data_IF_792573457588
#
_entry.id   IF_792573457588
#
_cell.length_a   1.000
_cell.length_b   1.000
_cell.length_c   1.000
_cell.angle_alpha   90.00
_cell.angle_beta   90.00
_cell.angle_gamma   90.00
#
_symmetry.space_group_name_H-M   'P 1'
#
loop_
_entity.id
_entity.type
_entity.pdbx_description
1 polymer ?
#
# COMPACT_ATOMS: atom_id res chain seq x y z
N UNK A 1 -7.49 -21.67 -11.61
CA UNK A 1 -8.02 -21.51 -9.78
C UNK A 1 -7.73 -19.86 -10.25
N UNK A 2 -8.76 -19.26 -9.55
CA UNK A 2 -8.72 -18.33 -9.13
C UNK A 2 -8.30 -17.55 -8.76
N UNK A 3 -7.41 -16.38 -7.84
CA UNK A 3 -6.47 -15.68 -7.02
C UNK A 3 -6.86 -14.54 -7.05
N UNK A 4 -7.37 -14.15 -5.76
CA UNK A 4 -7.74 -12.71 -5.33
C UNK A 4 -6.73 -11.93 -4.74
N UNK A 5 -6.49 -10.57 -5.24
CA UNK A 5 -4.95 -9.84 -4.40
C UNK A 5 -6.20 -8.73 -4.25
N UNK A 6 -5.23 -8.11 -2.86
CA UNK A 6 -5.80 -6.97 -2.42
C UNK A 6 -4.67 -5.91 -2.12
N UNK A 7 -4.62 -4.70 -2.50
CA UNK A 7 -3.68 -3.74 -1.78
C UNK A 7 -4.18 -2.78 -1.09
N UNK A 8 -3.70 -2.47 0.41
CA UNK A 8 -4.85 -1.58 1.03
C UNK A 8 -4.14 -1.02 2.21
N UNK A 9 -3.73 0.49 2.17
CA UNK A 9 -2.85 1.34 2.97
C UNK A 9 -4.38 1.72 3.89
N UNK A 10 -3.52 1.12 5.24
CA UNK A 10 -4.45 1.41 6.59
C UNK A 10 -4.75 2.39 6.98
N UNK A 11 -3.94 3.79 6.78
CA UNK A 11 -3.70 4.91 7.40
C UNK A 11 -3.48 4.47 8.57
N UNK A 12 -2.31 3.90 9.65
CA UNK A 12 -2.00 2.70 10.82
C UNK A 12 -3.49 2.86 11.86
N UNK A 13 -4.15 2.45 10.85
CA UNK A 13 -5.69 1.41 11.53
C UNK A 13 -6.60 3.12 11.86
N UNK A 14 -6.56 3.97 11.22
CA UNK A 14 -7.27 5.30 11.42
C UNK A 14 -8.10 6.01 10.19
N UNK A 15 -9.39 5.61 10.78
CA UNK A 15 -10.45 5.51 9.81
C UNK A 15 -11.07 7.05 9.62
N UNK A 16 -11.99 6.87 8.41
CA UNK A 16 -12.32 8.27 7.76
C UNK A 16 -13.38 8.60 8.42
N UNK A 17 -14.09 8.50 9.48
CA UNK A 17 -15.34 8.74 10.15
C UNK A 17 -15.27 10.35 10.74
N UNK A 18 -15.94 11.15 10.58
CA UNK A 18 -16.52 12.43 11.09
C UNK A 18 -15.86 12.67 12.22
N UNK A 19 -15.28 11.71 13.42
CA UNK A 19 -14.75 11.55 14.51
C UNK A 19 -13.77 10.30 14.06
N UNK A 20 -12.29 10.58 13.66
CA UNK A 20 -11.48 9.47 13.20
C UNK A 20 -11.06 8.82 14.54
N UNK A 21 -10.74 7.94 14.35
CA UNK A 21 -10.72 6.90 15.60
C UNK A 21 -10.14 5.51 15.10
N UNK A 22 -8.58 4.85 15.75
CA UNK A 22 -8.23 3.58 15.43
C UNK A 22 -9.33 2.66 15.23
N UNK A 23 -9.34 2.12 14.61
CA UNK A 23 -10.43 0.74 14.11
C UNK A 23 -9.44 -0.22 13.16
N UNK A 24 -8.61 -1.17 13.54
CA UNK A 24 -8.32 -2.58 12.77
C UNK A 24 -9.45 -4.03 12.83
N UNK A 25 -10.73 -3.48 13.55
CA UNK A 25 -11.38 -4.13 13.48
C UNK A 25 -12.31 -4.18 12.53
N UNK A 26 -12.35 -2.48 11.78
CA UNK A 26 -13.02 -2.23 10.61
C UNK A 26 -12.44 -2.74 9.88
N UNK A 27 -11.10 -2.29 9.65
CA UNK A 27 -10.10 -3.01 8.56
C UNK A 27 -10.33 -4.72 8.28
N UNK A 28 -10.22 -5.56 9.66
CA UNK A 28 -10.37 -6.67 9.47
C UNK A 28 -11.88 -7.53 9.03
N UNK A 29 -13.19 -6.61 9.08
CA UNK A 29 -14.69 -6.85 8.40
C UNK A 29 -14.33 -6.31 6.80
N UNK A 30 -13.55 -5.57 6.49
CA UNK A 30 -13.26 -5.09 4.93
C UNK A 30 -12.61 -6.80 4.35
N UNK A 31 -11.29 -6.94 4.99
CA UNK A 31 -10.69 -8.03 4.70
C UNK A 31 -11.58 -9.27 4.82
N UNK A 32 -11.98 -9.35 5.50
CA UNK A 32 -12.95 -10.69 5.70
C UNK A 32 -14.66 -10.81 5.01
N UNK A 33 -14.40 -10.06 4.70
CA UNK A 33 -16.05 -9.42 3.82
C UNK A 33 -15.58 -9.68 2.02
N UNK A 34 -13.98 -9.40 1.58
CA UNK A 34 -13.80 -9.75 0.25
C UNK A 34 -13.19 -10.86 0.30
N UNK A 35 -12.59 -11.30 0.94
CA UNK A 35 -11.77 -12.57 1.04
C UNK A 35 -10.68 -12.69 0.32
N UNK A 36 -9.80 -11.59 0.14
CA UNK A 36 -8.65 -11.81 -0.55
C UNK A 36 -7.79 -13.18 -0.30
N UNK A 37 -6.86 -13.58 -1.22
CA UNK A 37 -6.23 -15.08 -0.72
C UNK A 37 -4.59 -13.81 -0.21
N UNK A 38 -4.11 -13.16 -1.26
CA UNK A 38 -2.91 -11.94 -0.26
C UNK A 38 -3.71 -10.46 -0.77
N UNK A 39 -3.06 -9.91 0.39
CA UNK A 39 -3.34 -8.74 0.90
C UNK A 39 -1.92 -8.15 1.43
N UNK A 40 -1.38 -6.97 0.09
CA UNK A 40 -0.68 -6.04 0.88
C UNK A 40 -1.00 -4.65 1.56
N UNK A 41 -0.20 -4.54 2.63
CA UNK A 41 -1.04 -3.39 3.54
C UNK A 41 0.23 -2.72 4.20
N UNK A 42 -0.35 -1.16 3.61
CA UNK A 42 0.61 -0.25 3.74
C UNK A 42 0.58 0.31 4.93
N UNK A 43 1.38 1.71 5.60
CA UNK A 43 1.33 2.13 6.86
C UNK A 43 0.66 1.20 7.73
N UNK A 44 1.36 0.40 8.42
CA UNK A 44 1.14 -0.36 9.39
C UNK A 44 1.55 0.12 10.63
N UNK A 45 1.10 0.23 11.61
CA UNK A 45 1.95 0.71 12.81
C UNK A 45 1.23 1.27 13.68
N UNK A 46 1.65 0.88 15.17
CA UNK A 46 1.05 1.56 16.65
C UNK A 46 0.86 2.25 16.65
N UNK A 47 1.90 3.48 16.21
CA UNK A 47 2.09 4.89 16.80
C UNK A 47 0.82 5.34 16.19
N UNK A 48 0.04 6.38 16.87
CA UNK A 48 -0.57 7.62 16.29
C UNK A 48 0.38 9.03 15.96
N UNK A 49 -0.38 9.09 14.97
CA UNK A 49 0.81 10.71 14.68
C UNK A 49 0.78 11.79 15.56
N UNK A 50 1.65 12.45 15.58
CA UNK A 50 1.79 13.15 16.81
C UNK A 50 0.64 14.09 17.79
N UNK A 51 -0.22 14.20 16.60
CA UNK A 51 -1.49 14.76 17.23
C UNK A 51 -2.18 14.29 17.68
N UNK A 52 -2.39 13.19 17.82
CA UNK A 52 -3.39 11.70 18.35
C UNK A 52 -2.55 10.62 19.17
N UNK A 53 -2.17 11.22 19.91
CA UNK A 53 -1.06 10.14 21.21
C UNK A 53 -2.31 9.19 21.45
N UNK A 54 -3.40 9.38 21.98
CA UNK A 54 -4.30 8.69 22.58
C UNK A 54 -4.73 6.89 21.32
N UNK A 55 -3.38 6.99 20.36
CA UNK A 55 -4.31 5.89 19.39
C UNK A 55 -3.14 4.86 18.99
N UNK A 56 -2.29 4.98 20.34
CA UNK A 56 -1.34 3.89 20.50
C UNK A 56 -2.22 2.20 21.03
N UNK A 57 -1.59 1.03 20.03
CA UNK A 57 -2.08 -0.46 20.76
C UNK A 57 -1.54 -0.56 21.26
N UNK A 58 -1.52 -1.75 22.26
CA UNK A 58 -0.57 -2.83 22.85
C UNK A 58 -0.37 -4.28 21.89
N UNK A 59 -0.61 -3.81 20.89
CA UNK A 59 -0.69 -5.24 19.89
C UNK A 59 0.00 -4.67 18.72
N UNK A 60 0.80 -5.51 17.70
CA UNK A 60 1.34 -5.66 16.64
C UNK A 60 -0.10 -5.73 15.33
N UNK A 61 -0.28 -4.89 15.10
CA UNK A 61 -0.99 -4.55 13.83
C UNK A 61 -1.16 -5.78 13.16
N UNK A 62 0.09 -6.61 12.31
CA UNK A 62 0.01 -7.37 11.47
C UNK A 62 -0.10 -8.44 11.93
N UNK A 63 0.51 -8.69 13.00
CA UNK A 63 0.02 -9.94 13.53
C UNK A 63 -1.69 -10.80 14.12
N UNK A 64 -2.06 -9.52 15.07
CA UNK A 64 -3.82 -8.97 15.42
C UNK A 64 -4.52 -9.34 14.06
N UNK A 65 -4.16 -8.78 12.51
CA UNK A 65 -4.93 -9.20 11.56
C UNK A 65 -4.86 -10.09 11.00
N UNK A 66 -4.14 -10.80 11.18
CA UNK A 66 -3.48 -12.24 10.43
C UNK A 66 -4.24 -13.33 11.48
N UNK A 67 -4.05 -13.23 12.96
CA UNK A 67 -4.55 -13.91 13.69
C UNK A 67 -6.37 -14.13 13.73
N UNK A 68 -6.49 -12.60 13.61
CA UNK A 68 -8.51 -12.54 13.27
C UNK A 68 -8.74 -12.89 12.14
N UNK A 69 -8.35 -13.21 11.35
CA UNK A 69 -8.47 -13.56 9.90
C UNK A 69 -8.39 -15.01 9.40
N UNK A 70 -6.98 -15.33 10.10
CA UNK A 70 -6.66 -17.08 9.77
C UNK A 70 -5.82 -17.17 8.95
N UNK A 71 -4.85 -16.06 8.65
CA UNK A 71 -4.21 -15.73 7.44
C UNK A 71 -2.46 -15.92 8.13
N UNK A 72 -1.48 -16.31 7.09
CA UNK A 72 -0.29 -16.11 7.51
C UNK A 72 0.02 -14.37 7.35
N UNK A 73 1.28 -14.29 7.53
CA UNK A 73 1.57 -12.94 8.01
C UNK A 73 3.17 -12.78 8.00
N UNK A 74 3.47 -11.76 7.50
CA UNK A 74 4.71 -11.04 7.36
C UNK A 74 4.91 -9.49 7.55
N UNK A 75 5.75 -8.43 8.70
CA UNK A 75 5.78 -7.21 8.87
C UNK A 75 7.30 -7.19 8.39
N UNK A 76 7.28 -6.03 7.91
CA UNK A 76 8.20 -5.33 7.09
C UNK A 76 8.17 -4.06 7.62
N UNK A 77 9.06 -3.61 8.90
CA UNK A 77 9.55 -2.26 9.29
C UNK A 77 10.06 -1.48 8.13
N UNK A 78 10.21 -0.28 8.47
CA UNK A 78 10.82 0.82 7.72
C UNK A 78 11.71 1.70 8.57
N UNK A 79 10.55 1.68 9.21
CA UNK A 79 11.40 2.41 11.04
C UNK A 79 10.48 2.50 11.97
N UNK A 80 11.31 3.08 13.18
CA UNK A 80 10.78 2.40 14.48
C UNK A 80 10.30 3.87 14.75
N UNK A 81 9.24 4.65 15.45
CA UNK A 81 8.83 5.47 15.79
C UNK A 81 9.53 5.55 17.45
N UNK A 82 9.89 6.84 17.96
CA UNK A 82 10.24 6.83 19.75
C UNK A 82 11.18 5.16 20.11
N UNK A 83 11.68 4.78 19.24
CA UNK A 83 12.97 3.58 19.47
C UNK A 83 11.65 2.35 20.10
N UNK A 84 10.24 2.63 19.74
CA UNK A 84 9.60 1.61 20.65
C UNK A 84 8.49 0.95 19.21
N UNK A 85 8.10 2.08 18.67
CA UNK A 85 6.88 1.64 17.81
C UNK A 85 7.10 1.44 15.91
N UNK A 86 7.31 0.26 15.42
CA UNK A 86 7.88 -0.08 14.25
C UNK A 86 6.55 0.50 13.65
N UNK A 87 6.90 0.66 11.94
CA UNK A 87 5.90 1.33 11.22
C UNK A 87 6.28 0.74 9.37
N UNK A 88 5.45 0.25 8.68
CA UNK A 88 5.98 -0.08 7.84
C UNK A 88 4.60 -0.61 7.09
N UNK A 89 5.22 -2.07 6.08
CA UNK A 89 4.10 -2.82 5.03
C UNK A 89 4.45 -4.12 5.99
N UNK A 90 2.69 -4.57 5.43
CA UNK A 90 2.20 -6.05 5.74
C UNK A 90 1.95 -6.80 4.78
N UNK A 91 2.17 -8.13 4.67
CA UNK A 91 1.85 -9.25 3.89
C UNK A 91 0.62 -10.04 4.28
N UNK A 92 -0.68 -10.10 4.23
CA UNK A 92 -1.53 -11.62 4.90
C UNK A 92 -1.87 -12.05 3.64
N UNK A 93 -1.96 -13.47 3.95
CA UNK A 93 -1.95 -14.40 2.98
C UNK A 93 -2.39 -15.38 3.34
N UNK A 94 -3.09 -16.40 2.53
CA UNK A 94 -3.74 -17.65 2.81
C UNK A 94 -2.42 -19.13 2.90
N UNK A 95 -2.12 -18.47 1.88
CA UNK A 95 -0.75 -19.67 1.32
C UNK A 95 0.17 -19.23 2.65
N UNK A 96 1.35 -20.37 2.70
CA UNK A 96 2.13 -20.40 3.77
C UNK A 96 3.42 -19.78 3.08
N UNK A 97 3.74 -19.01 3.80
CA UNK A 97 4.89 -17.80 3.03
C UNK A 97 6.80 -18.78 3.37
N UNK A 98 7.03 -19.45 2.13
CA UNK A 98 8.43 -19.70 2.29
C UNK A 98 9.71 -19.06 2.82
N UNK A 99 9.98 -17.65 2.00
CA UNK A 99 10.79 -17.00 2.39
C UNK A 99 10.08 -15.48 2.74
N UNK A 100 10.76 -14.47 3.74
CA UNK A 100 10.36 -13.34 3.63
C UNK A 100 11.47 -12.54 4.43
N UNK A 101 11.72 -11.34 3.43
CA UNK A 101 12.94 -10.14 3.73
C UNK A 101 12.16 -9.02 3.41
N UNK A 102 12.67 -7.84 4.84
CA UNK A 102 12.58 -6.44 4.48
C UNK A 102 14.04 -6.23 3.70
N UNK A 103 13.44 -5.08 2.84
CA UNK A 103 14.62 -4.30 1.79
C UNK A 103 14.39 -3.13 2.14
N UNK A 104 15.18 -2.34 2.72
CA UNK A 104 15.56 -0.71 2.76
C UNK A 104 15.26 0.15 1.45
N UNK A 105 14.49 0.68 1.44
CA UNK A 105 15.19 1.82 -0.18
C UNK A 105 16.08 2.73 0.82
N UNK A 106 16.76 3.18 -0.18
CA UNK A 106 17.99 4.02 0.03
C UNK A 106 17.24 5.15 -0.08
N UNK A 107 17.59 6.18 1.41
CA UNK A 107 17.04 7.32 1.67
C UNK A 107 17.51 8.36 0.66
N UNK A 108 17.14 9.48 0.08
CA UNK A 108 17.59 10.34 -0.68
C UNK A 108 19.07 10.88 0.29
N UNK A 109 19.96 11.54 -0.76
CA UNK A 109 21.15 12.00 -0.24
C UNK A 109 21.12 13.25 0.55
N UNK A 110 20.20 14.13 -0.22
CA UNK A 110 19.70 15.63 0.64
C UNK A 110 18.44 15.39 1.16
N UNK A 111 18.62 15.14 2.81
CA UNK A 111 17.48 14.46 3.89
C UNK A 111 16.95 16.01 3.48
N UNK A 112 15.93 16.45 3.49
CA UNK A 112 15.27 17.62 3.55
C UNK A 112 14.35 17.55 4.92
N UNK A 113 14.90 18.25 5.88
CA UNK A 113 14.86 18.56 7.26
C UNK A 113 13.16 19.07 7.48
N UNK A 114 12.24 18.51 6.34
CA UNK A 114 10.83 19.65 6.39
C UNK A 114 10.11 18.79 6.86
N UNK A 115 10.18 17.52 7.29
CA UNK A 115 8.77 16.57 8.14
C UNK A 115 8.37 16.04 7.10
N UNK A 116 8.66 15.99 5.95
CA UNK A 116 7.96 15.13 4.75
C UNK A 116 8.66 13.66 4.67
N UNK A 117 10.08 13.61 4.79
CA UNK A 117 10.61 12.57 4.75
C UNK A 117 10.50 11.35 5.27
N UNK A 118 10.70 10.16 5.23
CA UNK A 118 10.29 8.56 5.96
C UNK A 118 11.40 7.83 5.29
N UNK A 119 11.63 7.21 5.93
CA UNK A 119 12.75 5.70 5.40
C UNK A 119 11.25 5.42 4.82
N UNK A 120 11.74 4.07 3.82
CA UNK A 120 10.70 3.30 3.34
C UNK A 120 11.24 1.95 2.92
N UNK A 121 10.35 0.61 3.18
CA UNK A 121 10.44 -0.28 2.77
C UNK A 121 9.90 -1.13 1.76
N UNK A 122 10.78 -2.65 1.34
CA UNK A 122 9.73 -3.07 0.55
C UNK A 122 10.02 -4.41 0.75
N UNK A 123 8.68 -4.95 1.36
CA UNK A 123 8.66 -6.34 1.83
C UNK A 123 8.93 -7.19 0.55
N UNK A 124 9.49 -8.09 0.51
CA UNK A 124 9.39 -9.23 -0.57
C UNK A 124 9.42 -11.03 0.23
N UNK A 125 8.24 -11.83 -0.40
CA UNK A 125 7.79 -12.84 0.00
C UNK A 125 7.17 -13.79 -1.03
N UNK A 126 8.45 -15.14 -1.16
CA UNK A 126 7.80 -16.29 -1.54
C UNK A 126 6.73 -17.16 -1.05
N UNK A 127 6.06 -17.42 -1.62
CA UNK A 127 4.37 -17.92 -1.32
C UNK A 127 4.50 -19.63 -1.53
N UNK A 128 4.31 -20.59 -1.00
CA UNK A 128 4.36 -22.01 -1.56
C UNK A 128 3.32 -22.38 -2.57
N UNK A 129 2.98 -21.50 -3.31
CA UNK A 129 2.14 -21.57 -4.64
C UNK A 129 2.91 -21.27 -5.77
N UNK A 130 4.24 -20.44 -5.17
CA UNK A 130 5.25 -20.45 -6.46
C UNK A 130 5.30 -19.01 -6.65
N UNK A 131 4.35 -18.11 -6.30
CA UNK A 131 4.20 -16.38 -6.53
C UNK A 131 5.54 -16.25 -5.13
N UNK A 132 6.08 -14.63 -5.98
CA UNK A 132 6.76 -13.98 -5.12
C UNK A 132 5.83 -12.69 -4.97
N UNK A 133 5.44 -12.14 -3.87
CA UNK A 133 5.10 -10.75 -3.41
C UNK A 133 6.14 -9.45 -2.96
N UNK A 134 5.71 -8.94 -3.46
CA UNK A 134 6.45 -7.25 -2.98
C UNK A 134 5.05 -7.00 -2.58
N UNK A 135 5.53 -5.88 -1.32
CA UNK A 135 4.75 -5.19 -0.57
C UNK A 135 5.17 -3.80 -0.30
N UNK A 136 5.09 -2.61 -0.81
CA UNK A 136 5.54 -0.70 -0.86
C UNK A 136 4.92 -0.18 -0.02
N UNK A 137 5.84 0.79 0.60
CA UNK A 137 4.81 2.21 0.19
C UNK A 137 6.09 3.72 -0.13
N UNK A 138 5.77 3.79 -1.45
CA UNK A 138 6.92 4.64 -1.44
C UNK A 138 6.74 6.17 -0.96
N UNK A 139 7.93 7.18 -0.86
CA UNK A 139 7.97 8.32 -0.25
C UNK A 139 7.08 8.95 -1.46
N UNK A 140 7.04 10.85 -0.46
CA UNK A 140 6.67 11.60 -1.12
C UNK A 140 7.53 12.22 -2.23
N UNK A 141 8.97 12.63 -1.29
CA UNK A 141 10.25 13.64 -1.94
C UNK A 141 10.01 13.04 -3.53
N UNK A 142 10.73 13.56 -4.02
CA UNK A 142 11.39 12.99 -6.00
C UNK A 142 12.37 12.34 -5.68
N UNK A 143 13.79 12.41 -5.11
CA UNK A 143 14.60 11.21 -4.82
C UNK A 143 14.18 9.79 -3.99
N UNK A 144 13.16 10.28 -3.36
CA UNK A 144 12.49 8.63 -2.25
C UNK A 144 11.93 7.93 -3.23
N UNK A 145 11.19 8.17 -4.50
CA UNK A 145 10.01 7.65 -5.37
C UNK A 145 11.34 7.20 -6.49
N UNK A 146 12.58 8.20 -6.97
CA UNK A 146 13.37 7.28 -7.92
C UNK A 146 13.94 6.24 -7.72
N UNK A 147 14.64 6.58 -6.31
CA UNK A 147 15.31 5.12 -5.27
C UNK A 147 14.06 4.22 -5.11
N UNK A 148 13.37 4.29 -4.76
CA UNK A 148 12.14 3.03 -4.51
C UNK A 148 11.98 2.45 -5.97
N UNK A 149 11.54 3.12 -7.52
CA UNK A 149 11.54 2.57 -8.83
C UNK A 149 12.93 1.61 -8.98
N UNK A 150 14.06 2.25 -8.92
CA UNK A 150 14.99 1.43 -9.07
C UNK A 150 15.66 0.47 -8.41
N UNK A 151 14.98 0.49 -7.10
CA UNK A 151 14.72 -0.62 -6.11
C UNK A 151 14.20 -1.96 -6.47
N UNK A 152 12.84 -1.46 -6.78
CA UNK A 152 11.81 -2.70 -7.54
C UNK A 152 12.19 -3.10 -8.76
N UNK A 153 12.78 -2.56 -9.68
CA UNK A 153 12.98 -2.87 -10.83
C UNK A 153 14.55 -3.90 -10.38
N UNK A 154 15.39 -3.70 -9.92
CA UNK A 154 16.64 -4.53 -9.41
C UNK A 154 15.80 -5.88 -8.91
N UNK A 155 15.26 -5.53 -7.73
CA UNK A 155 14.73 -7.04 -7.12
C UNK A 155 13.71 -7.82 -8.21
N UNK A 156 12.79 -7.25 -8.79
CA UNK A 156 12.08 -7.92 -9.93
C UNK A 156 12.92 -8.60 -11.08
N UNK A 157 14.18 -8.03 -11.33
CA UNK A 157 15.15 -8.67 -12.55
C UNK A 157 15.28 -9.78 -11.69
N UNK A 158 15.74 -10.14 -10.41
CA UNK A 158 16.05 -11.14 -9.57
C UNK A 158 15.47 -12.12 -9.72
N UNK A 159 14.00 -12.10 -9.59
CA UNK A 159 13.19 -13.11 -9.34
C UNK A 159 12.85 -14.03 -10.40
N UNK A 160 12.75 -14.92 -10.28
CA UNK A 160 12.46 -15.96 -11.22
C UNK A 160 10.87 -16.67 -11.46
N UNK A 161 10.02 -16.32 -10.21
CA UNK A 161 8.94 -16.86 -10.10
C UNK A 161 7.90 -15.63 -10.52
N UNK A 162 6.73 -16.33 -10.72
CA UNK A 162 5.52 -15.38 -11.24
C UNK A 162 5.39 -14.26 -10.31
N UNK A 163 5.66 -12.52 -10.19
CA UNK A 163 5.62 -11.51 -8.85
C UNK A 163 3.87 -11.04 -9.30
N UNK A 164 3.90 -10.74 -7.90
CA UNK A 164 2.86 -9.22 -7.42
C UNK A 164 3.52 -8.47 -7.29
N UNK A 165 3.47 -7.11 -7.16
CA UNK A 165 3.93 -5.42 -6.47
C UNK A 165 2.84 -4.92 -6.21
N UNK A 166 2.62 -4.69 -4.67
CA UNK A 166 1.55 -4.23 -4.22
C UNK A 166 2.31 -2.91 -3.39
N UNK A 167 1.37 -1.95 -3.47
CA UNK A 167 1.53 -0.53 -3.07
C UNK A 167 0.91 0.22 -2.93
N UNK A 168 0.90 1.54 -2.56
CA UNK A 168 0.24 2.82 -2.35
C UNK A 168 2.15 3.30 -3.03
N UNK A 169 2.18 3.94 -4.29
CA UNK A 169 3.62 4.34 -4.78
C UNK A 169 3.47 6.14 -4.85
N UNK A 170 2.27 6.88 -4.26
CA UNK A 170 2.41 8.30 -4.10
C UNK A 170 2.48 9.04 -5.39
N UNK A 171 2.00 8.54 -6.34
CA UNK A 171 2.50 9.10 -7.70
C UNK A 171 1.14 8.31 -8.70
N UNK A 172 0.52 9.10 -9.20
CA UNK A 172 -0.30 9.02 -10.32
C UNK A 172 0.39 8.31 -11.67
N UNK A 173 -0.69 7.66 -12.37
CA UNK A 173 -0.25 6.53 -13.49
C UNK A 173 0.71 7.67 -14.80
N UNK A 174 0.27 8.99 -15.00
CA UNK A 174 1.27 9.83 -15.90
C UNK A 174 2.96 10.88 -14.95
N UNK A 175 2.67 10.23 -13.83
CA UNK A 175 4.11 10.56 -13.30
C UNK A 175 5.19 9.87 -14.03
N UNK A 176 6.11 10.22 -14.55
CA UNK A 176 7.17 10.01 -15.65
C UNK A 176 8.36 9.44 -14.61
N UNK A 177 8.30 9.46 -13.58
CA UNK A 177 9.14 8.38 -12.66
C UNK A 177 8.78 6.95 -12.83
N UNK A 178 7.14 7.06 -12.85
CA UNK A 178 7.00 5.15 -13.14
C UNK A 178 7.13 5.02 -14.37
N UNK A 179 7.10 5.25 -15.01
CA UNK A 179 7.28 5.10 -16.54
C UNK A 179 8.55 3.47 -16.94
N UNK A 180 9.91 3.59 -16.22
CA UNK A 180 10.94 2.17 -15.81
C UNK A 180 10.06 1.18 -15.52
N UNK A 181 9.16 1.53 -14.43
CA UNK A 181 8.68 0.16 -13.89
C UNK A 181 7.58 -0.14 -14.69
N UNK A 182 6.73 0.11 -15.52
CA UNK A 182 5.79 -0.04 -16.27
C UNK A 182 6.60 -1.19 -17.47
N UNK A 183 8.06 -0.80 -17.92
CA UNK A 183 8.85 -1.54 -18.84
C UNK A 183 9.37 -2.76 -18.37
N UNK A 184 8.87 -2.98 -16.88
CA UNK A 184 9.51 -4.41 -16.57
C UNK A 184 8.35 -5.11 -15.97
N UNK A 185 7.22 -4.66 -15.42
CA UNK A 185 6.46 -5.31 -14.58
C UNK A 185 4.74 -4.62 -15.37
N UNK A 186 3.91 -5.17 -15.43
CA UNK A 186 2.55 -4.88 -15.53
C UNK A 186 1.42 -4.31 -15.03
N UNK A 187 1.17 -2.92 -15.42
CA UNK A 187 0.29 -2.90 -14.19
C UNK A 187 -1.48 -3.04 -14.44
N UNK A 188 -1.92 -3.50 -13.96
CA UNK A 188 -3.17 -3.89 -13.92
C UNK A 188 -4.23 -3.04 -14.36
N UNK A 189 -4.34 -1.78 -14.57
CA UNK A 189 -5.25 -0.67 -14.80
C UNK A 189 -4.64 -0.06 -16.15
N UNK A 190 -3.56 -0.79 -16.69
CA UNK A 190 -2.75 -0.20 -18.20
C UNK A 190 -2.56 1.39 -17.94
N UNK A 191 -2.00 1.97 -17.21
CA UNK A 191 -1.71 3.09 -16.57
C UNK A 191 -2.74 4.39 -16.82
N UNK A 192 -4.30 3.86 -16.56
CA UNK A 192 -5.19 4.30 -16.38
C UNK A 192 -5.57 5.03 -15.15
N UNK A 193 -5.72 6.34 -14.74
CA UNK A 193 -6.27 6.80 -13.98
C UNK A 193 -7.58 6.14 -12.92
N UNK A 194 -8.17 5.26 -13.26
CA UNK A 194 -9.17 4.72 -12.50
C UNK A 194 -8.80 3.51 -12.47
N UNK A 195 -9.20 2.53 -11.63
CA UNK A 195 -10.66 3.27 -10.93
C UNK A 195 -9.24 3.73 -9.81
N UNK A 196 -10.19 5.14 -9.24
CA UNK A 196 -9.01 6.17 -8.31
C UNK A 196 -9.02 5.42 -6.97
N UNK A 197 -7.75 5.58 -6.13
CA UNK A 197 -7.98 4.66 -4.53
C UNK A 197 -7.70 5.34 -3.55
N UNK A 198 -8.21 6.80 -4.03
CA UNK A 198 -7.84 7.82 -3.06
C UNK A 198 -8.19 9.23 -3.29
N UNK A 199 -8.94 10.08 -2.40
CA UNK A 199 -9.28 9.74 -1.16
C UNK A 199 -10.48 9.01 -0.76
N UNK A 200 -10.73 8.14 0.02
CA UNK A 200 -12.24 7.31 0.24
C UNK A 200 -13.43 8.83 0.33
N UNK A 201 -13.12 9.60 0.98
CA UNK A 201 -14.32 10.82 0.97
C UNK A 201 -13.65 12.40 -0.17
N UNK A 202 -14.23 11.96 -0.77
CA UNK A 202 -14.04 12.94 -2.20
C UNK A 202 -14.91 13.95 -1.71
N UNK A 203 -16.05 14.09 -1.20
CA UNK A 203 -16.46 15.47 -1.04
C UNK A 203 -15.87 16.39 0.38
N UNK A 204 -15.66 15.65 0.79
CA UNK A 204 -14.73 15.95 2.34
C UNK A 204 -13.84 16.39 2.08
N UNK A 205 -12.45 15.81 1.35
CA UNK A 205 -11.46 16.23 0.51
C UNK A 205 -11.47 17.44 -0.41
N UNK A 206 -12.53 17.77 -1.15
CA UNK A 206 -12.64 19.07 -1.84
C UNK A 206 -13.16 20.11 -0.91
N UNK A 207 -13.91 20.04 0.24
CA UNK A 207 -14.39 20.63 0.91
C UNK A 207 -12.84 21.52 1.69
N UNK A 208 -12.25 20.36 2.39
CA UNK A 208 -10.89 20.96 3.48
C UNK A 208 -10.21 21.62 2.46
N UNK A 209 -9.73 20.98 1.01
CA UNK A 209 -8.79 21.66 0.32
C UNK A 209 -9.22 22.60 -0.94
N UNK A 210 -10.04 22.97 -1.15
CA UNK A 210 -10.91 24.17 -1.48
C UNK A 210 -10.43 25.63 -0.70
N UNK A 211 -10.63 25.70 0.23
CA UNK A 211 -10.05 26.24 1.49
C UNK A 211 -8.45 26.61 0.97
N UNK A 212 -7.53 26.21 0.53
CA UNK A 212 -5.77 26.10 0.40
C UNK A 212 -5.85 26.40 -1.37
N UNK A 213 -6.88 25.66 -1.66
CA UNK A 213 -6.44 25.71 -3.02
C UNK A 213 -7.03 26.59 -4.39
N UNK A 214 -6.67 27.83 -4.70
CA UNK A 214 -7.48 28.44 -5.87
C UNK A 214 -7.98 28.37 -7.25
N UNK A 215 -7.65 27.03 -7.65
CA UNK A 215 -7.50 26.52 -9.00
C UNK A 215 -8.25 25.45 -9.47
N UNK A 216 -9.41 25.32 -9.80
CA UNK A 216 -10.47 24.55 -10.40
C UNK A 216 -9.44 23.14 -10.92
N UNK A 217 -8.43 23.75 -11.69
CA UNK A 217 -7.88 22.29 -12.42
C UNK A 217 -7.26 21.37 -11.64
N UNK A 218 -6.65 22.05 -10.43
CA UNK A 218 -6.39 21.43 -8.99
C UNK A 218 -7.12 20.36 -8.49
N UNK A 219 -8.94 20.57 -8.56
CA UNK A 219 -9.60 20.13 -8.01
C UNK A 219 -10.02 19.08 -9.03
N UNK A 220 -10.14 19.02 -10.08
CA UNK A 220 -9.94 17.75 -10.80
C UNK A 220 -9.13 16.31 -11.02
N UNK A 221 -7.77 17.24 -9.71
CA UNK A 221 -6.84 15.93 -9.76
C UNK A 221 -7.08 15.47 -8.08
N UNK A 222 -8.29 16.20 -7.09
CA UNK A 222 -8.33 15.33 -6.00
C UNK A 222 -8.45 13.74 -6.02
N UNK A 223 -9.14 13.59 -7.23
CA UNK A 223 -9.10 11.98 -6.97
C UNK A 223 -8.14 11.44 -7.94
N UNK A 224 -7.56 10.25 -7.09
CA UNK A 224 -6.09 9.85 -7.92
C UNK A 224 -5.95 8.43 -7.59
N UNK A 225 -5.06 7.60 -8.43
CA UNK A 225 -4.77 6.54 -8.26
C UNK A 225 -3.83 6.43 -8.25
N UNK A 226 -2.99 5.83 -6.95
CA UNK A 226 -1.87 6.22 -5.92
C UNK A 226 -1.37 5.04 -5.75
N UNK A 227 -2.49 4.06 -5.63
CA UNK A 227 -2.60 2.53 -5.18
C UNK A 227 -2.49 2.04 -6.39
N UNK A 228 -1.19 0.26 -6.24
CA UNK A 228 -1.14 0.00 -7.36
C UNK A 228 -1.03 -1.96 -7.17
N UNK A 229 -1.08 -2.80 -8.27
CA UNK A 229 -1.55 -4.19 -8.53
C UNK A 229 -0.69 -3.93 -9.87
N UNK A 230 0.68 -4.69 -9.31
CA UNK A 230 1.21 -5.02 -10.75
C UNK A 230 2.02 -6.78 -10.76
N UNK A 231 1.63 -6.89 -11.87
CA UNK A 231 2.08 -8.46 -12.18
C UNK A 231 2.70 -8.90 -13.35
N UNK A 232 3.16 -9.93 -13.24
CA UNK A 232 4.20 -10.52 -14.35
C UNK A 232 2.89 -11.32 -14.99
N UNK A 233 3.54 -11.15 -16.26
CA UNK A 233 3.11 -12.08 -17.56
C UNK A 233 2.64 -13.04 -17.68
N UNK A 234 2.22 -13.98 -16.47
CA UNK A 234 2.31 -15.13 -16.45
C UNK A 234 0.60 -15.53 -15.28
N UNK A 235 0.52 -13.85 -15.31
CA UNK A 235 -1.12 -14.07 -14.36
C UNK A 235 -1.45 -13.04 -14.85
N UNK A 236 -3.03 -13.67 -15.57
CA UNK A 236 -4.06 -12.99 -16.21
C UNK A 236 -5.27 -12.20 -15.93
N UNK A 237 -5.63 -11.23 -15.75
CA UNK A 237 -6.13 -10.53 -14.70
C UNK A 237 -7.83 -10.40 -15.61
N UNK A 238 -8.82 -10.84 -14.43
CA UNK A 238 -10.17 -11.02 -14.74
C UNK A 238 -10.84 -10.15 -14.58
N UNK A 239 -10.59 -9.52 -13.73
CA UNK A 239 -11.64 -8.08 -13.03
C UNK A 239 -10.67 -7.11 -12.31
N UNK A 240 -10.56 -6.00 -11.46
CA UNK A 240 -10.15 -5.25 -11.43
C UNK A 240 -11.58 -4.17 -10.58
N UNK A 241 -11.11 -3.47 -8.95
CA UNK A 241 -12.34 -2.94 -9.06
C UNK A 241 -11.70 -2.50 -7.17
N UNK A 242 -12.06 -1.13 -6.99
CA UNK A 242 -12.18 -0.59 -5.48
C UNK A 242 -13.33 -0.70 -4.30
N UNK A 243 -13.01 -0.53 -3.30
CA UNK A 243 -14.52 -1.08 -2.38
C UNK A 243 -14.58 0.91 -1.96
N UNK A 244 -15.46 0.99 -1.87
CA UNK A 244 -15.99 2.37 -0.79
C UNK A 244 -16.03 1.74 0.66
N UNK A 245 -15.48 2.35 1.52
CA UNK A 245 -14.99 2.32 3.30
C UNK A 245 -14.68 3.62 3.84
N UNK A 246 -14.82 3.72 5.29
CA UNK A 246 -14.47 4.79 5.63
C UNK A 246 -13.28 3.86 6.72
N UNK A 247 -12.86 3.18 6.60
CA UNK A 247 -12.27 2.20 7.04
C UNK A 247 -10.65 2.04 7.25
N UNK A 248 -10.52 3.53 6.53
CA UNK A 248 -8.78 4.08 5.85
C UNK A 248 -9.07 5.32 4.90
N UNK A 249 -8.74 6.18 5.00
CA UNK A 249 -8.20 7.58 3.99
C UNK A 249 -8.62 6.73 2.35
N UNK A 250 -8.19 5.73 2.33
CA UNK A 250 -7.67 5.27 1.27
C UNK A 250 -8.98 3.72 0.89
N UNK A 251 -9.05 3.73 -0.48
CA UNK A 251 -9.71 2.60 -1.01
C UNK A 251 -9.02 1.24 -1.23
N UNK A 252 -9.32 0.53 -0.42
CA UNK A 252 -8.68 -0.94 -1.08
C UNK A 252 -8.80 -1.45 -2.36
N UNK A 253 -7.82 -1.25 -3.16
CA UNK A 253 -7.98 -2.11 -4.53
C UNK A 253 -7.77 -3.78 -4.65
N UNK A 254 -8.57 -4.22 -5.90
CA UNK A 254 -9.07 -5.30 -5.34
C UNK A 254 -8.95 -5.82 -6.94
N UNK A 255 -8.09 -6.94 -7.26
CA UNK A 255 -7.44 -7.49 -8.00
C UNK A 255 -8.52 -9.17 -8.56
N UNK A 256 -8.83 -9.90 -9.33
CA UNK A 256 -9.16 -11.14 -9.34
C UNK A 256 -8.01 -11.99 -11.14
N UNK A 257 -7.56 -12.12 -10.84
CA UNK A 257 -6.51 -13.17 -11.58
C UNK A 257 -6.69 -14.33 -12.10
N UNK A 258 -6.49 -14.80 -13.22
CA UNK A 258 -6.60 -16.46 -13.49
C UNK A 258 -5.41 -17.04 -13.40
N UNK A 259 -4.86 -18.22 -12.56
CA UNK A 259 -4.04 -18.76 -12.82
C UNK A 259 -3.96 -19.78 -13.40
#
# INVERSE_FOLDING_TARGET
>A
MDLKVMTFNVHSGINSEDVPQRDYDGIAEVIKKLNPDIVGLQEVGRHGFANFPAWETDFEPAEYLAKKLGYHFYFAPAVVFQNKYPYGNALLTKYPIKSAKTVLIPDPKNKIDDGYFQTRSILVAELDNGITVLVTHFGVVKEEKQNAVQCVIELIKEIKTPVLLLGDLNMMPNDEILRPLFDVIKDVANGKNEPATWPVDEDKFVGEYEATIKNITEQKQARRKIDYIFHSKELEVKSEYVIQTKASDHKPYVVEFKI
#
